data_IF_914915679781
#
_entry.id   IF_914915679781
#
_cell.length_a   1.000
_cell.length_b   1.000
_cell.length_c   1.000
_cell.angle_alpha   90.00
_cell.angle_beta   90.00
_cell.angle_gamma   90.00
#
_symmetry.space_group_name_H-M   'P 1'
#
loop_
_entity.id
_entity.type
_entity.pdbx_description
1 polymer ?
#
# COMPACT_ATOMS: atom_id res chain seq x y z
N UNK A 1 4.17 -4.15 14.92
CA UNK A 1 4.77 -5.01 13.83
C UNK A 1 5.03 -3.45 12.69
N UNK A 2 4.41 -2.96 12.76
CA UNK A 2 3.77 -1.89 11.89
C UNK A 2 4.74 -0.23 12.78
N UNK A 3 4.74 -0.37 14.31
CA UNK A 3 5.19 0.64 14.91
C UNK A 3 7.11 0.48 14.69
N UNK A 4 7.32 -0.47 14.39
CA UNK A 4 8.79 -0.98 14.49
C UNK A 4 9.55 -0.79 13.45
N UNK A 5 8.63 -0.72 12.02
CA UNK A 5 8.98 -0.19 10.59
C UNK A 5 9.25 1.47 10.73
N UNK A 6 8.28 1.87 11.46
CA UNK A 6 7.98 3.43 11.36
C UNK A 6 9.41 3.85 11.93
N UNK A 7 9.53 3.04 13.27
CA UNK A 7 10.85 3.56 14.22
C UNK A 7 12.27 3.48 13.83
N UNK A 8 12.37 2.73 12.68
CA UNK A 8 13.57 2.58 11.94
C UNK A 8 14.29 3.40 10.56
N UNK A 9 12.73 3.66 10.34
CA UNK A 9 13.15 4.40 8.98
C UNK A 9 12.66 6.39 9.16
N UNK A 10 13.25 6.11 10.43
CA UNK A 10 12.63 7.58 10.71
C UNK A 10 11.61 8.54 10.00
N UNK A 11 10.19 7.88 10.24
CA UNK A 11 9.55 8.50 9.63
C UNK A 11 8.86 9.16 10.48
N UNK A 12 8.34 10.54 10.89
CA UNK A 12 8.02 11.10 11.94
C UNK A 12 6.67 10.38 12.41
N UNK A 13 6.11 10.53 13.60
CA UNK A 13 5.65 9.75 14.38
C UNK A 13 4.33 9.83 14.13
N UNK A 14 3.79 10.63 13.56
CA UNK A 14 2.43 11.10 12.84
C UNK A 14 2.05 11.18 11.74
N UNK A 15 2.15 9.74 11.43
CA UNK A 15 1.62 9.12 9.99
C UNK A 15 0.42 8.76 9.66
N UNK A 16 -0.35 8.50 8.60
CA UNK A 16 -1.83 8.09 8.44
C UNK A 16 -1.33 7.37 7.18
N UNK A 17 -1.92 6.10 7.14
CA UNK A 17 -2.08 5.25 5.65
C UNK A 17 -3.68 4.99 5.54
N UNK A 18 -4.48 5.00 4.85
CA UNK A 18 -6.17 4.39 5.03
C UNK A 18 -5.96 2.68 4.26
N UNK A 19 -6.43 2.05 4.79
CA UNK A 19 -6.64 0.49 4.80
C UNK A 19 -8.43 0.09 4.01
N UNK A 20 -8.14 -0.13 2.46
CA UNK A 20 -9.72 -0.68 2.14
C UNK A 20 -9.59 -1.79 1.80
N UNK A 21 -10.82 -2.32 2.54
CA UNK A 21 -10.98 -4.00 2.00
C UNK A 21 -12.25 -3.84 0.98
N UNK A 22 -11.87 -4.27 -0.45
CA UNK A 22 -12.70 -4.12 -0.74
C UNK A 22 -13.16 -5.57 -1.65
N UNK A 23 -14.04 -5.99 -2.88
CA UNK A 23 -14.14 -6.99 -3.61
C UNK A 23 -13.46 -6.71 -4.69
N UNK A 24 -13.43 -8.19 -5.53
CA UNK A 24 -12.63 -7.56 -7.17
C UNK A 24 -13.14 -6.98 -7.89
N UNK A 25 -14.48 -6.71 -7.89
CA UNK A 25 -14.95 -5.45 -9.23
C UNK A 25 -14.63 -4.27 -8.58
N UNK A 26 -14.73 -3.65 -7.49
CA UNK A 26 -14.51 -2.42 -6.80
C UNK A 26 -12.52 -2.54 -7.04
N UNK A 27 -11.73 -3.21 -6.60
CA UNK A 27 -10.43 -3.03 -7.12
C UNK A 27 -9.93 -3.25 -8.63
N UNK A 28 -10.51 -4.19 -9.30
CA UNK A 28 -10.63 -3.80 -10.81
C UNK A 28 -11.29 -2.85 -11.48
N UNK A 29 -12.08 -2.13 -11.37
CA UNK A 29 -12.46 -0.61 -11.82
C UNK A 29 -11.65 -0.04 -11.42
N UNK A 30 -11.00 0.40 -10.17
CA UNK A 30 -9.85 0.92 -9.48
C UNK A 30 -8.52 0.87 -10.75
N UNK A 31 -8.22 -0.18 -10.99
CA UNK A 31 -6.75 -0.71 -11.70
C UNK A 31 -6.97 -0.02 -13.21
N UNK A 32 -8.55 -0.32 -13.09
CA UNK A 32 -8.91 0.20 -14.91
C UNK A 32 -8.70 1.85 -15.20
N UNK A 33 -9.18 2.25 -13.81
CA UNK A 33 -9.72 3.85 -13.92
C UNK A 33 -7.74 4.24 -13.59
N UNK A 34 -6.76 4.04 -12.60
CA UNK A 34 -5.71 4.60 -12.38
C UNK A 34 -4.59 3.68 -12.97
N UNK A 35 -4.30 2.55 -13.35
CA UNK A 35 -3.56 1.43 -14.11
C UNK A 35 -3.78 1.10 -15.86
N UNK A 36 -4.94 1.71 -15.90
CA UNK A 36 -5.42 1.40 -17.46
C UNK A 36 -5.59 -0.28 -17.68
N UNK A 37 -5.83 -1.07 -16.19
CA UNK A 37 -5.56 -2.60 -16.44
C UNK A 37 -7.23 -3.04 -16.08
N UNK A 38 -7.65 -3.41 -17.21
CA UNK A 38 -8.94 -3.95 -16.87
C UNK A 38 -9.06 -5.26 -16.26
N UNK A 39 -8.39 -5.26 -15.33
CA UNK A 39 -8.21 -6.92 -14.25
C UNK A 39 -8.46 -6.77 -12.82
N UNK A 40 -8.89 -7.66 -11.99
CA UNK A 40 -8.68 -7.73 -10.37
C UNK A 40 -7.00 -7.41 -10.13
N UNK A 41 -6.58 -7.22 -9.29
CA UNK A 41 -5.11 -7.32 -8.50
C UNK A 41 -5.64 -7.50 -7.10
N UNK A 42 -4.69 -7.94 -6.20
CA UNK A 42 -4.40 -8.29 -4.98
C UNK A 42 -4.43 -7.18 -4.42
N UNK A 43 -3.93 -6.15 -4.43
CA UNK A 43 -3.17 -4.87 -4.15
C UNK A 43 -3.11 -3.67 -4.80
N UNK A 44 -3.87 -2.47 -4.56
CA UNK A 44 -3.69 -1.04 -4.94
C UNK A 44 -2.70 -0.45 -3.90
N UNK A 45 -1.52 0.69 -4.45
CA UNK A 45 -1.56 1.80 -3.20
C UNK A 45 -0.88 2.79 -3.74
N UNK A 46 -1.88 4.25 -3.39
CA UNK A 46 -1.88 5.46 -3.70
C UNK A 46 -1.13 6.13 -3.26
N UNK A 47 0.31 7.18 -3.82
CA UNK A 47 0.64 7.85 -2.90
C UNK A 47 -0.03 9.18 -2.54
N UNK A 48 -0.02 10.04 -1.28
CA UNK A 48 -0.74 10.99 -1.54
C UNK A 48 0.36 12.32 -1.71
N UNK A 49 1.32 12.11 -1.28
CA UNK A 49 3.09 12.69 -2.21
C UNK A 49 3.04 12.54 -2.98
N UNK A 50 1.86 13.28 -4.43
CA UNK A 50 1.84 13.64 -5.87
C UNK A 50 1.96 14.88 -5.82
N UNK A 51 3.09 15.31 -5.45
CA UNK A 51 3.88 16.92 -6.42
C UNK A 51 5.37 16.94 -5.40
N UNK A 52 6.36 16.37 -5.67
CA UNK A 52 7.71 17.01 -5.57
C UNK A 52 9.05 16.59 -6.20
N UNK A 53 8.74 16.97 -8.08
CA UNK A 53 9.71 17.01 -8.35
C UNK A 53 10.59 18.38 -8.00
N UNK A 54 10.21 18.90 -6.99
CA UNK A 54 10.86 19.59 -6.18
C UNK A 54 11.68 19.17 -4.76
N UNK A 55 12.73 18.99 -4.44
CA UNK A 55 13.80 18.73 -3.61
C UNK A 55 12.87 19.02 -1.86
N UNK A 56 12.68 17.98 -1.04
CA UNK A 56 12.21 18.00 0.00
C UNK A 56 12.79 19.50 0.56
N UNK A 57 11.90 20.68 0.73
CA UNK A 57 12.45 22.14 1.34
C UNK A 57 12.36 20.89 2.48
N UNK A 58 12.91 20.75 3.83
CA UNK A 58 13.01 20.14 5.36
C UNK A 58 12.09 21.74 6.05
N UNK A 59 10.87 21.91 5.67
CA UNK A 59 10.09 22.95 6.55
C UNK A 59 8.84 22.39 6.79
N UNK A 60 8.97 21.80 7.61
CA UNK A 60 7.89 20.98 8.88
C UNK A 60 7.42 20.33 9.37
N UNK A 61 8.11 19.42 9.91
CA UNK A 61 8.09 17.97 10.85
C UNK A 61 7.03 17.91 12.03
N UNK A 62 5.89 18.80 11.88
CA UNK A 62 4.37 19.22 12.78
C UNK A 62 3.54 19.04 12.11
N UNK A 63 3.22 18.25 10.97
CA UNK A 63 2.38 18.15 10.14
C UNK A 63 1.90 16.66 10.71
N UNK A 64 0.70 16.08 10.41
CA UNK A 64 0.47 14.90 10.40
C UNK A 64 0.65 14.63 9.47
N UNK A 65 1.74 13.41 8.14
CA UNK A 65 2.15 12.87 7.28
C UNK A 65 1.18 11.80 6.45
N UNK A 66 -0.02 11.84 5.78
CA UNK A 66 -0.86 11.29 5.33
C UNK A 66 -0.03 10.78 4.37
N UNK A 67 0.25 8.83 4.39
CA UNK A 67 1.13 8.58 3.29
C UNK A 67 0.64 8.37 1.80
N UNK A 68 -0.84 7.80 2.06
CA UNK A 68 -2.00 7.38 1.29
C UNK A 68 -2.86 6.40 1.36
N UNK A 69 -3.59 5.74 -0.01
CA UNK A 69 -3.92 4.45 0.78
C UNK A 69 -3.84 3.18 -0.01
N UNK A 70 -3.83 1.93 0.84
CA UNK A 70 -3.40 0.85 0.60
C UNK A 70 -5.29 -0.12 0.49
N UNK A 71 -5.55 -0.60 -0.81
CA UNK A 71 -6.63 -1.06 -1.03
C UNK A 71 -5.96 -2.47 -1.74
N UNK A 72 -7.13 -3.31 -0.75
CA UNK A 72 -6.60 -4.86 -0.69
C UNK A 72 -8.25 -5.59 -2.03
N UNK A 73 -7.90 -6.46 -2.51
CA UNK A 73 -9.10 -7.19 -2.51
C UNK A 73 -9.68 -8.58 -2.05
N UNK A 74 -10.21 -8.77 -1.01
CA UNK A 74 -10.49 -9.87 -0.12
C UNK A 74 -10.97 -10.88 -1.19
N UNK A 75 -11.66 -11.11 -2.13
CA UNK A 75 -11.66 -12.65 -3.26
C UNK A 75 -10.18 -12.99 -3.56
N UNK A 76 -8.77 -11.75 -4.19
CA UNK A 76 -8.38 -12.33 -4.72
C UNK A 76 -7.08 -12.51 -3.66
N UNK A 77 -7.29 -11.89 -2.45
CA UNK A 77 -6.02 -12.34 -1.50
C UNK A 77 -6.93 -13.78 -0.82
N UNK A 78 -8.13 -14.37 -0.46
CA UNK A 78 -8.19 -15.41 -0.34
C UNK A 78 -7.94 -16.84 -1.12
N UNK A 79 -7.83 -16.54 -2.68
CA UNK A 79 -7.67 -17.61 -3.32
C UNK A 79 -6.11 -17.42 -3.35
N UNK A 80 -4.89 -16.29 -3.28
CA UNK A 80 -3.56 -16.45 -2.76
C UNK A 80 -3.51 -17.08 -1.73
N UNK A 81 -4.00 -17.00 -0.85
CA UNK A 81 -4.30 -17.66 0.78
C UNK A 81 -4.31 -19.41 0.56
N UNK A 82 -5.20 -19.78 -0.23
CA UNK A 82 -4.80 -21.31 -0.16
C UNK A 82 -3.96 -21.56 -1.03
N UNK A 83 -3.72 -20.70 -2.31
CA UNK A 83 -2.95 -21.52 -3.19
C UNK A 83 -1.36 -21.37 -1.84
N UNK A 84 -1.50 -20.83 -1.46
CA UNK A 84 0.41 -20.32 -0.70
C UNK A 84 0.24 -20.92 0.66
N UNK A 85 -0.82 -21.72 0.66
CA UNK A 85 -1.36 -22.89 2.09
C UNK A 85 -1.09 -21.71 3.30
N UNK A 86 -1.59 -20.89 3.78
CA UNK A 86 -1.47 -19.78 4.84
C UNK A 86 -3.06 -18.96 4.86
N UNK A 87 -2.85 -18.70 6.26
CA UNK A 87 -4.53 -17.90 6.18
C UNK A 87 -4.80 -16.73 5.54
N UNK A 88 -5.83 -16.28 5.17
CA UNK A 88 -6.29 -14.54 4.89
C UNK A 88 -5.86 -13.95 5.38
N UNK A 89 -6.18 -13.75 7.03
CA UNK A 89 -5.00 -12.89 7.76
C UNK A 89 -3.70 -12.34 7.68
N UNK A 90 -3.36 -13.60 7.25
CA UNK A 90 -1.55 -13.78 7.25
C UNK A 90 -1.37 -12.84 5.57
N UNK A 91 -2.06 -12.98 4.32
CA UNK A 91 -1.89 -12.81 2.98
C UNK A 91 -2.67 -11.13 3.35
N UNK A 92 -3.80 -10.87 4.29
CA UNK A 92 -3.91 -9.55 4.14
C UNK A 92 -3.12 -8.85 4.68
N UNK A 93 -2.45 -9.66 6.01
CA UNK A 93 -0.80 -8.34 6.62
C UNK A 93 0.23 -8.59 5.96
N UNK A 94 0.50 -9.22 5.06
CA UNK A 94 2.01 -9.40 4.08
C UNK A 94 1.17 -8.38 2.99
N UNK A 95 0.08 -8.29 2.31
CA UNK A 95 -0.16 -7.25 0.98
C UNK A 95 -0.04 -5.76 2.03
N UNK A 96 -0.52 -5.29 3.27
CA UNK A 96 -0.34 -4.69 3.76
C UNK A 96 0.89 -3.89 3.80
N UNK A 97 1.18 -4.99 3.89
CA UNK A 97 3.54 -4.46 4.36
C UNK A 97 3.76 -4.17 3.09
N UNK A 98 3.70 -4.89 1.51
CA UNK A 98 4.07 -5.02 0.53
C UNK A 98 3.41 -3.69 0.06
N UNK A 99 2.48 -3.07 0.32
CA UNK A 99 1.83 -1.98 0.21
C UNK A 99 2.31 -0.67 0.40
N UNK A 100 2.82 -1.08 2.06
CA UNK A 100 3.55 0.07 2.61
C UNK A 100 4.41 0.62 2.29
N UNK A 101 5.44 -0.72 1.88
CA UNK A 101 6.47 -0.59 1.35
C UNK A 101 6.87 0.67 0.03
N UNK A 102 5.50 0.22 -0.71
CA UNK A 102 5.52 1.24 -2.35
C UNK A 102 5.25 2.38 -1.41
N UNK A 103 4.24 2.80 -0.70
CA UNK A 103 3.77 4.52 -0.28
C UNK A 103 5.09 4.60 0.38
N UNK A 104 6.06 4.15 0.88
CA UNK A 104 7.58 4.66 1.28
C UNK A 104 8.58 4.76 0.38
N UNK A 105 8.40 4.59 -0.83
CA UNK A 105 8.94 4.56 -2.68
C UNK A 105 10.05 3.33 -2.26
N UNK A 106 10.02 2.71 -1.42
CA UNK A 106 10.80 1.25 -1.75
C UNK A 106 9.89 0.40 -2.86
N UNK A 107 10.58 0.98 -4.09
CA UNK A 107 9.91 -0.06 -5.02
C UNK A 107 10.53 -1.15 -5.76
N UNK A 108 9.42 -1.97 -5.85
CA UNK A 108 10.26 -3.57 -5.49
C UNK A 108 10.53 -3.77 -7.34
N UNK A 109 11.86 -3.13 -8.30
CA UNK A 109 11.92 -3.31 -9.29
C UNK A 109 13.26 -4.46 -8.70
N UNK A 110 12.44 -6.10 -8.57
CA UNK A 110 13.76 -6.94 -8.84
C UNK A 110 12.27 -8.53 -8.95
N UNK A 111 12.09 -8.59 -10.24
CA UNK A 111 11.73 -9.65 -10.29
C UNK A 111 12.71 -11.18 -10.34
N UNK A 112 12.52 -11.65 -8.86
CA UNK A 112 13.02 -12.86 -8.41
C UNK A 112 12.28 -14.10 -9.11
#
# INVERSE_FOLDING_TARGET
MVDWVLQEHQVPVKTEVSLGLVNDQTIQELNRTYRGVDAPTDVLSFCQLESLDEEPEYEDLNEEQVLGDIVISLETASRQAEEYGHSLVREIGFLTVHGLLHLLGYDHQDPG
#
